data_IF_597753349914
#
_entry.id   IF_597753349914
#
_cell.length_a   1.000
_cell.length_b   1.000
_cell.length_c   1.000
_cell.angle_alpha   90.00
_cell.angle_beta   90.00
_cell.angle_gamma   90.00
#
_symmetry.space_group_name_H-M   'P 1'
#
loop_
_entity.id
_entity.type
_entity.pdbx_description
1 polymer ?
#
# COMPACT_ATOMS: atom_id res chain seq x y z
N UNK A 1 -17.06 29.71 13.38
CA UNK A 1 -16.06 28.71 12.50
C UNK A 1 -15.53 28.40 11.57
N UNK A 2 -14.01 28.65 11.40
CA UNK A 2 -13.71 28.04 10.26
C UNK A 2 -14.10 26.01 10.16
N UNK A 3 -14.25 26.20 8.70
CA UNK A 3 -14.65 24.83 8.72
C UNK A 3 -13.44 23.83 8.70
N UNK A 4 -13.00 22.68 8.99
CA UNK A 4 -12.05 21.98 9.45
C UNK A 4 -11.54 21.59 8.15
N UNK A 5 -12.80 21.20 7.48
CA UNK A 5 -12.81 20.03 6.24
C UNK A 5 -12.63 21.38 4.54
N UNK A 6 -11.96 20.99 3.99
CA UNK A 6 -11.64 21.96 2.89
C UNK A 6 -12.54 21.45 1.86
N UNK A 7 -13.14 22.35 0.94
CA UNK A 7 -13.99 21.74 -0.37
C UNK A 7 -13.21 20.80 -1.36
N UNK A 8 -13.46 20.55 -2.19
CA UNK A 8 -13.24 19.52 -3.26
C UNK A 8 -12.16 19.89 -4.04
N UNK A 9 -10.83 19.34 -3.77
CA UNK A 9 -9.51 20.21 -4.45
C UNK A 9 -9.01 21.05 -3.10
N UNK A 10 -8.95 21.33 -2.40
CA UNK A 10 -8.42 22.03 -1.73
C UNK A 10 -7.72 21.15 0.09
N UNK A 11 -6.53 21.72 0.08
CA UNK A 11 -5.97 21.41 1.85
C UNK A 11 -6.04 22.53 2.56
N UNK A 12 -6.06 22.34 3.95
CA UNK A 12 -5.85 23.09 4.53
C UNK A 12 -4.77 22.38 5.90
N UNK A 13 -4.00 23.40 5.62
CA UNK A 13 -2.50 22.79 7.30
C UNK A 13 -3.06 23.79 8.01
N UNK A 14 -3.58 23.31 9.36
CA UNK A 14 -3.21 23.54 10.54
C UNK A 14 -1.78 23.55 11.86
N UNK A 15 -1.01 24.59 11.85
CA UNK A 15 -0.16 24.41 13.18
C UNK A 15 -0.36 24.45 14.34
N UNK A 16 0.43 24.03 15.34
CA UNK A 16 0.07 24.13 17.01
C UNK A 16 -0.79 24.25 17.19
N UNK A 17 -1.73 22.83 17.13
CA UNK A 17 -2.98 22.62 17.41
C UNK A 17 -2.92 21.61 18.41
N UNK A 18 -4.04 21.73 19.43
CA UNK A 18 -4.15 21.38 20.96
C UNK A 18 -5.43 20.29 20.34
N UNK A 19 -5.20 18.84 20.56
CA UNK A 19 -6.17 18.04 20.56
C UNK A 19 -6.66 17.18 21.78
N UNK A 20 -7.58 16.64 22.36
CA UNK A 20 -8.04 16.09 23.77
C UNK A 20 -7.35 17.44 24.79
N UNK A 21 -7.04 17.92 24.81
CA UNK A 21 -6.99 19.43 25.55
C UNK A 21 -5.39 19.24 25.76
N UNK A 22 -4.89 18.10 25.73
CA UNK A 22 -2.96 18.26 26.26
C UNK A 22 -2.44 17.90 25.62
N UNK A 23 -2.81 17.31 23.72
CA UNK A 23 -2.17 16.55 22.69
C UNK A 23 -1.66 17.69 21.89
N UNK A 24 -0.11 17.94 21.94
CA UNK A 24 -0.04 19.16 20.95
C UNK A 24 0.17 18.21 19.46
N UNK A 25 -0.08 19.06 18.42
CA UNK A 25 0.31 18.39 17.36
C UNK A 25 -0.07 19.31 15.96
N UNK A 26 -0.24 18.73 15.29
CA UNK A 26 -0.87 19.59 13.64
C UNK A 26 -1.57 18.87 13.23
N UNK A 27 -2.12 19.41 12.39
CA UNK A 27 -3.77 18.84 11.81
C UNK A 27 -3.63 19.34 10.33
N UNK A 28 -3.62 18.59 9.17
CA UNK A 28 -3.59 18.74 8.03
C UNK A 28 -4.51 17.71 7.34
N UNK A 29 -5.61 18.54 6.55
CA UNK A 29 -7.02 18.28 6.14
C UNK A 29 -6.96 18.26 4.55
N UNK A 30 -7.45 17.30 3.72
CA UNK A 30 -7.41 17.64 2.25
C UNK A 30 -8.76 16.62 1.56
N UNK A 31 -9.44 17.44 0.60
CA UNK A 31 -10.92 17.23 0.15
C UNK A 31 -10.19 16.66 -1.25
N UNK A 32 -9.85 15.54 -1.86
CA UNK A 32 -8.86 15.15 -2.98
C UNK A 32 -9.86 14.28 -3.57
N UNK A 33 -10.13 14.63 -5.11
CA UNK A 33 -11.12 14.55 -6.12
C UNK A 33 -11.22 12.41 -5.89
N UNK A 34 -9.79 11.80 -5.56
CA UNK A 34 -9.34 10.43 -5.75
C UNK A 34 -10.26 9.55 -4.31
N UNK A 35 -10.72 10.18 -3.10
CA UNK A 35 -10.94 9.57 -2.35
C UNK A 35 -12.34 10.03 -2.02
N UNK A 36 -13.02 9.04 -1.64
CA UNK A 36 -14.89 9.09 -1.09
C UNK A 36 -14.37 10.11 -0.16
N UNK A 37 -14.29 10.09 1.04
CA UNK A 37 -13.88 11.12 2.02
C UNK A 37 -12.57 12.44 2.26
N UNK A 38 -12.87 13.15 2.17
CA UNK A 38 -12.11 14.08 3.04
C UNK A 38 -11.10 13.02 4.04
N UNK A 39 -9.72 14.17 3.79
CA UNK A 39 -8.42 12.83 4.63
C UNK A 39 -8.22 14.85 5.95
N UNK A 40 -8.04 13.56 6.85
CA UNK A 40 -7.99 14.57 8.02
C UNK A 40 -6.45 13.91 8.74
N UNK A 41 -5.59 14.80 8.79
CA UNK A 41 -4.35 13.78 9.29
C UNK A 41 -3.95 14.61 10.63
N UNK A 42 -3.48 14.17 11.67
CA UNK A 42 -3.02 14.75 12.47
C UNK A 42 -1.52 13.99 12.53
N UNK A 43 -0.50 14.61 12.72
CA UNK A 43 0.68 14.73 12.71
C UNK A 43 1.84 15.38 13.20
N UNK A 44 3.08 14.79 13.72
CA UNK A 44 4.23 16.13 14.82
C UNK A 44 5.10 16.23 14.16
N UNK A 45 5.10 16.08 12.70
CA UNK A 45 5.44 17.10 11.17
C UNK A 45 4.93 18.42 11.33
N UNK A 46 5.83 19.07 11.17
CA UNK A 46 5.30 20.67 10.06
C UNK A 46 4.13 19.88 9.37
N UNK A 47 3.16 20.47 8.84
CA UNK A 47 2.30 20.32 7.91
C UNK A 47 2.60 20.71 7.05
N UNK A 48 2.75 19.69 5.58
CA UNK A 48 2.43 19.92 4.41
C UNK A 48 2.27 19.34 2.97
N UNK A 49 2.21 19.21 1.78
CA UNK A 49 1.41 18.37 0.83
C UNK A 49 2.45 16.94 1.09
N UNK A 50 3.04 17.12 0.88
CA UNK A 50 4.24 15.70 1.64
C UNK A 50 3.24 15.01 2.35
N UNK A 51 2.42 16.00 3.62
CA UNK A 51 1.69 14.74 4.77
C UNK A 51 0.79 13.88 3.79
N UNK A 52 0.15 14.31 3.01
CA UNK A 52 -0.65 13.80 1.88
C UNK A 52 0.20 12.58 1.33
N UNK A 53 0.96 12.93 1.08
CA UNK A 53 1.45 11.30 -0.22
C UNK A 53 2.07 10.56 0.89
N UNK A 54 2.54 10.97 2.04
CA UNK A 54 3.09 10.23 3.22
C UNK A 54 1.77 8.64 3.48
N UNK A 55 0.53 9.97 4.09
CA UNK A 55 -0.43 9.36 4.33
C UNK A 55 -1.23 8.15 3.18
N UNK A 56 -1.01 9.09 2.40
CA UNK A 56 -1.60 8.17 1.05
C UNK A 56 -0.45 6.45 0.57
N UNK A 57 0.81 6.53 1.18
CA UNK A 57 1.06 5.50 1.19
C UNK A 57 0.24 4.09 1.46
N UNK A 58 -0.43 4.63 2.41
CA UNK A 58 -1.43 3.54 3.47
C UNK A 58 -2.47 2.92 2.17
N UNK A 59 -2.89 3.07 1.48
CA UNK A 59 -3.56 3.01 0.05
C UNK A 59 -3.05 2.07 -0.65
N UNK A 60 -1.36 2.19 -0.85
CA UNK A 60 -0.38 1.29 -2.04
C UNK A 60 0.16 0.40 -0.78
N UNK A 61 0.33 0.07 0.39
CA UNK A 61 1.30 -0.51 0.99
C UNK A 61 0.54 -1.67 1.96
N UNK A 62 -0.51 -0.92 3.00
CA UNK A 62 -0.89 -1.78 3.76
C UNK A 62 -2.21 -2.21 3.67
N UNK A 63 -3.17 -0.84 3.40
CA UNK A 63 -4.45 -1.80 2.62
C UNK A 63 -4.62 -3.01 1.68
N UNK A 64 -3.73 -3.17 0.28
CA UNK A 64 -3.14 -4.11 0.07
C UNK A 64 -3.16 -5.67 0.95
N UNK A 65 -2.32 -5.38 1.55
CA UNK A 65 -1.42 -6.67 2.45
C UNK A 65 -2.91 -7.21 3.45
N UNK A 66 -3.54 -6.16 4.33
CA UNK A 66 -5.07 -6.51 4.48
C UNK A 66 -5.70 -7.71 3.29
N UNK A 67 -5.82 -6.90 2.31
CA UNK A 67 -6.78 -7.39 0.92
C UNK A 67 -6.57 -8.47 0.77
N UNK A 68 -5.26 -8.74 0.62
CA UNK A 68 -3.86 -10.58 0.84
C UNK A 68 -4.26 -11.27 1.65
N UNK A 69 -4.81 -11.39 3.12
CA UNK A 69 -5.19 -11.99 4.10
C UNK A 69 -6.62 -12.39 3.47
N UNK A 70 -7.88 -11.71 3.59
CA UNK A 70 -8.78 -11.51 3.15
C UNK A 70 -9.42 -12.26 2.12
N UNK A 71 -9.30 -12.09 0.55
CA UNK A 71 -9.49 -12.56 -0.72
C UNK A 71 -8.68 -12.68 -1.52
N UNK A 72 -7.58 -11.70 -1.35
CA UNK A 72 -6.62 -11.72 -2.81
C UNK A 72 -5.44 -12.75 -3.08
N UNK A 73 -5.46 -13.55 -1.39
CA UNK A 73 -4.16 -14.38 -1.57
C UNK A 73 -4.69 -15.67 -0.42
N UNK A 74 -4.97 -15.73 0.44
CA UNK A 74 -4.99 -16.40 1.59
C UNK A 74 -6.74 -16.98 1.95
N UNK A 75 -7.08 -16.00 1.75
CA UNK A 75 -8.44 -16.06 2.33
C UNK A 75 -9.19 -16.85 3.62
N UNK A 76 -7.90 -16.10 4.34
CA UNK A 76 -7.93 -16.30 6.20
C UNK A 76 -9.06 -16.59 6.63
N UNK A 77 -10.04 -15.82 6.47
CA UNK A 77 -11.54 -16.03 7.15
C UNK A 77 -12.23 -17.60 6.74
N UNK A 78 -11.95 -18.34 6.00
CA UNK A 78 -11.79 -19.57 5.57
C UNK A 78 -11.20 -20.53 6.41
N UNK A 79 -10.54 -20.65 6.87
CA UNK A 79 -9.67 -21.20 8.30
C UNK A 79 -10.67 -21.62 9.31
N UNK A 80 -11.95 -20.64 9.71
CA UNK A 80 -12.46 -20.58 10.90
C UNK A 80 -11.83 -21.23 12.14
N UNK A 81 -10.87 -20.94 12.27
CA UNK A 81 -10.22 -20.41 13.44
C UNK A 81 -10.60 -19.28 14.43
N UNK A 82 -10.84 -20.14 15.64
CA UNK A 82 -11.94 -19.00 17.13
C UNK A 82 -10.70 -18.91 18.25
N UNK A 83 -9.44 -20.18 18.10
CA UNK A 83 -8.64 -20.69 18.52
C UNK A 83 -7.45 -19.08 18.82
N UNK A 84 -6.74 -18.41 19.50
CA UNK A 84 -5.83 -16.98 19.86
C UNK A 84 -4.51 -17.60 18.85
N UNK A 85 -4.40 -18.61 19.61
CA UNK A 85 -3.03 -19.23 19.12
C UNK A 85 -2.83 -19.53 18.48
N UNK A 86 -3.50 -20.54 17.67
CA UNK A 86 -3.86 -20.86 16.50
C UNK A 86 -3.87 -20.22 15.14
N UNK A 87 -4.87 -19.16 15.47
CA UNK A 87 -4.70 -17.77 14.81
C UNK A 87 -3.40 -17.14 14.77
N UNK A 88 -2.42 -16.93 15.81
CA UNK A 88 -1.17 -16.28 15.87
C UNK A 88 -0.20 -16.93 14.87
N UNK A 89 -0.34 -18.45 15.05
CA UNK A 89 0.49 -19.33 14.50
C UNK A 89 0.34 -19.60 13.02
N UNK A 90 -1.25 -19.03 12.42
CA UNK A 90 -1.00 -19.22 11.07
C UNK A 90 -1.24 -18.08 10.55
N UNK A 91 -1.16 -16.80 10.73
CA UNK A 91 -0.58 -14.97 10.52
C UNK A 91 0.96 -15.43 10.67
N UNK A 92 1.54 -15.66 11.58
CA UNK A 92 3.05 -15.82 11.67
C UNK A 92 3.20 -16.95 10.17
N UNK A 93 2.85 -17.98 9.95
CA UNK A 93 3.28 -18.79 8.69
C UNK A 93 2.42 -18.10 7.16
N UNK A 94 1.87 -17.38 7.18
CA UNK A 94 1.56 -16.51 6.11
C UNK A 94 2.22 -15.48 5.84
N UNK A 95 2.43 -14.91 6.89
CA UNK A 95 3.56 -13.66 6.41
C UNK A 95 5.09 -14.27 6.52
N UNK A 96 4.98 -15.53 6.40
CA UNK A 96 6.99 -16.27 6.07
C UNK A 96 6.27 -17.20 4.82
N UNK A 97 4.98 -17.12 4.27
CA UNK A 97 5.23 -17.47 2.76
C UNK A 97 4.81 -16.37 2.14
N UNK A 98 3.91 -15.04 2.43
CA UNK A 98 4.42 -13.92 2.05
C UNK A 98 5.49 -13.40 1.22
N UNK A 99 6.75 -13.42 2.73
CA UNK A 99 7.95 -13.35 2.47
C UNK A 99 8.51 -13.95 1.02
N UNK A 100 8.52 -15.62 1.07
CA UNK A 100 8.96 -16.31 0.33
C UNK A 100 8.40 -15.99 -1.03
N UNK A 101 7.07 -16.07 -1.05
CA UNK A 101 6.43 -15.19 -2.18
C UNK A 101 6.99 -14.32 -3.15
N UNK A 102 7.04 -13.14 -2.12
CA UNK A 102 7.99 -11.83 -2.60
C UNK A 102 9.12 -12.13 -3.23
N UNK A 103 10.17 -12.87 -2.39
CA UNK A 103 11.17 -13.04 -2.69
C UNK A 103 11.50 -13.67 -4.03
N UNK A 104 10.45 -15.31 -4.52
CA UNK A 104 10.50 -15.82 -5.60
C UNK A 104 9.83 -14.80 -6.73
N UNK A 105 9.31 -13.96 -6.37
CA UNK A 105 8.77 -12.72 -7.26
C UNK A 105 10.02 -11.96 -7.71
N UNK A 106 10.42 -11.39 -6.61
CA UNK A 106 12.24 -10.95 -6.82
C UNK A 106 12.88 -11.36 -7.95
N UNK A 107 13.10 -12.50 -7.77
CA UNK A 107 13.97 -13.38 -8.10
C UNK A 107 13.29 -13.53 -10.15
N UNK A 108 12.64 -13.93 -10.25
CA UNK A 108 11.80 -13.85 -11.52
C UNK A 108 11.80 -12.12 -12.17
N UNK A 109 11.54 -11.43 -11.26
CA UNK A 109 11.96 -9.94 -11.75
C UNK A 109 13.17 -9.58 -12.72
N UNK A 110 14.29 -9.76 -11.51
CA UNK A 110 15.12 -9.68 -12.16
C UNK A 110 15.80 -10.52 -13.47
N UNK A 111 15.59 -11.69 -13.36
CA UNK A 111 15.81 -12.10 -14.73
C UNK A 111 14.83 -12.08 -15.92
N UNK A 112 14.08 -11.00 -15.96
CA UNK A 112 13.38 -10.63 -16.82
C UNK A 112 11.94 -11.95 -17.14
N UNK A 113 11.63 -12.76 -16.19
CA UNK A 113 10.57 -13.84 -16.72
C UNK A 113 9.40 -13.34 -16.08
N UNK A 114 9.24 -12.23 -16.35
CA UNK A 114 7.57 -11.93 -15.44
C UNK A 114 6.63 -11.99 -16.69
N UNK A 115 6.94 -11.93 -17.76
CA UNK A 115 6.22 -11.96 -18.91
C UNK A 115 5.55 -13.40 -19.27
N UNK A 116 5.93 -14.42 -18.54
CA UNK A 116 5.51 -15.97 -18.55
C UNK A 116 4.28 -16.08 -17.64
N UNK A 117 4.34 -15.16 -16.41
CA UNK A 117 3.36 -15.10 -15.44
C UNK A 117 2.46 -13.36 -15.37
N UNK A 118 3.14 -12.55 -16.31
CA UNK A 118 2.07 -11.68 -16.36
C UNK A 118 2.25 -11.41 -17.94
N UNK A 119 0.63 -11.07 -18.36
CA UNK A 119 0.87 -10.92 -19.82
C UNK A 119 0.78 -9.49 -19.92
N UNK A 120 0.36 -8.33 -18.89
CA UNK A 120 0.47 -7.12 -18.95
C UNK A 120 2.45 -6.50 -19.45
N UNK A 121 1.92 -5.95 -20.42
CA UNK A 121 3.13 -4.88 -21.25
C UNK A 121 4.17 -3.98 -19.89
N UNK A 122 3.44 -3.52 -18.93
CA UNK A 122 4.26 -3.11 -17.89
C UNK A 122 3.11 -4.26 -16.55
N UNK A 123 4.04 -4.39 -15.58
CA UNK A 123 3.64 -5.30 -14.00
C UNK A 123 2.47 -4.98 -13.63
N UNK A 124 1.68 -6.10 -14.43
CA UNK A 124 -0.09 -5.49 -13.78
C UNK A 124 -0.25 -6.39 -12.50
N UNK A 125 0.31 -7.00 -11.94
CA UNK A 125 0.28 -7.70 -11.10
C UNK A 125 0.95 -7.54 -9.51
N UNK A 126 0.78 -7.92 -8.40
CA UNK A 126 1.37 -7.26 -7.09
C UNK A 126 2.82 -8.56 -6.76
N UNK A 127 3.66 -8.20 -6.32
CA UNK A 127 5.17 -8.89 -6.10
C UNK A 127 4.68 -10.61 -5.33
N UNK A 128 3.63 -10.26 -4.50
CA UNK A 128 2.61 -11.36 -4.01
C UNK A 128 1.90 -12.58 -5.10
N UNK A 129 1.18 -11.77 -6.05
CA UNK A 129 0.78 -12.48 -6.83
C UNK A 129 1.46 -13.23 -8.05
N UNK A 130 2.54 -12.44 -8.05
CA UNK A 130 3.82 -13.07 -9.31
C UNK A 130 4.67 -14.07 -8.43
N UNK A 131 4.60 -13.89 -7.03
CA UNK A 131 5.33 -15.41 -6.23
C UNK A 131 4.53 -16.01 -6.43
N UNK A 132 3.13 -16.28 -5.62
CA UNK A 132 2.54 -17.37 -5.65
C UNK A 132 2.03 -18.11 -6.94
N UNK A 133 2.04 -17.45 -8.32
CA UNK A 133 1.87 -18.06 -9.80
C UNK A 133 3.09 -19.00 -9.68
N UNK A 134 4.55 -18.15 -9.66
CA UNK A 134 5.88 -18.61 -9.70
C UNK A 134 5.86 -20.23 -9.17
N UNK A 135 5.28 -20.24 -7.62
CA UNK A 135 5.10 -21.28 -6.97
C UNK A 135 4.22 -22.39 -7.52
N UNK A 136 3.22 -21.81 -7.89
CA UNK A 136 2.40 -22.90 -8.34
C UNK A 136 2.66 -23.06 -9.71
N UNK A 137 3.53 -22.60 -10.83
CA UNK A 137 4.47 -23.39 -11.78
C UNK A 137 4.83 -24.32 -11.60
N UNK A 138 5.90 -23.81 -10.42
CA UNK A 138 7.08 -24.77 -9.98
C UNK A 138 6.75 -26.17 -9.76
N UNK A 139 5.57 -25.87 -8.19
CA UNK A 139 5.07 -27.31 -7.90
C UNK A 139 4.46 -28.08 -9.14
N UNK A 140 3.82 -27.48 -9.91
CA UNK A 140 2.82 -27.73 -11.24
C UNK A 140 4.13 -28.61 -11.80
N UNK A 141 4.95 -28.25 -12.57
CA UNK A 141 6.30 -28.60 -13.10
C UNK A 141 7.36 -29.92 -12.59
N UNK A 142 6.79 -30.04 -11.07
CA UNK A 142 7.87 -30.98 -10.34
C UNK A 142 9.53 -29.83 -10.05
N UNK A 143 9.64 -28.51 -10.55
CA UNK A 143 10.76 -28.04 -10.35
C UNK A 143 10.71 -27.32 -9.12
N UNK A 144 12.51 -27.24 -8.61
CA UNK A 144 13.35 -27.22 -7.45
C UNK A 144 12.96 -25.53 -7.03
N UNK A 145 12.91 -24.45 -5.93
CA UNK A 145 12.05 -23.53 -5.38
C UNK A 145 14.03 -22.72 -5.60
N UNK A 146 14.21 -21.84 -6.26
CA UNK A 146 15.43 -20.66 -6.73
C UNK A 146 15.63 -20.54 -5.23
N UNK A 147 17.38 -20.30 -5.76
CA UNK A 147 17.61 -18.95 -4.73
C UNK A 147 17.41 -17.44 -4.10
N UNK A 148 16.99 -17.88 -2.88
CA UNK A 148 16.19 -16.27 -2.68
C UNK A 148 17.62 -15.35 -3.56
N UNK A 149 16.94 -13.91 -3.83
CA UNK A 149 17.60 -13.39 -4.20
C UNK A 149 17.97 -12.13 -3.20
N UNK A 150 18.78 -11.01 -3.27
CA UNK A 150 19.00 -9.83 -1.88
C UNK A 150 17.00 -8.76 -2.33
N UNK A 151 16.46 -8.67 -1.29
CA UNK A 151 15.41 -8.12 -1.40
C UNK A 151 16.12 -6.18 -1.92
N UNK A 152 14.70 -5.78 -2.48
CA UNK A 152 15.63 -4.37 -3.07
C UNK A 152 15.49 -3.78 -1.87
N UNK A 153 16.38 -2.22 -1.61
CA UNK A 153 16.96 -1.64 -0.40
C UNK A 153 15.23 -0.11 -0.63
N UNK A 154 15.24 -0.38 -1.75
CA UNK A 154 13.69 0.76 -1.93
C UNK A 154 12.73 -0.60 -2.80
N UNK A 155 11.61 0.30 -2.57
CA UNK A 155 10.61 -0.56 -2.54
C UNK A 155 10.48 -0.48 -4.10
N UNK A 156 10.27 -1.41 -5.02
CA UNK A 156 9.07 -1.31 -6.74
C UNK A 156 8.95 -0.49 -6.54
N UNK A 157 8.62 0.15 -8.25
CA UNK A 157 7.27 1.04 -8.54
C UNK A 157 6.65 0.09 -8.56
N UNK A 158 5.24 0.71 -7.99
CA UNK A 158 3.86 -0.01 -8.15
C UNK A 158 3.70 -0.59 -9.44
N UNK A 159 2.78 -1.46 -9.02
CA UNK A 159 2.31 -2.32 -10.58
C UNK A 159 1.31 -2.15 -11.20
N UNK A 160 1.78 -1.20 -12.20
CA UNK A 160 0.20 -0.43 -13.29
C UNK A 160 0.70 -1.26 -14.16
N UNK A 161 -0.81 -2.05 -15.02
CA UNK A 161 -1.45 -2.10 -16.13
C UNK A 161 -1.01 -2.13 -17.58
N UNK A 162 -0.92 -0.19 -17.07
CA UNK A 162 -1.48 0.35 -18.69
C UNK A 162 -1.04 1.70 -17.81
N UNK A 163 -0.14 2.66 -19.18
CA UNK A 163 0.48 3.81 -18.65
C UNK A 163 -0.50 4.99 -18.10
N UNK A 164 -2.17 5.06 -18.66
CA UNK A 164 -2.71 5.58 -18.62
C UNK A 164 -3.28 5.41 -16.66
N UNK A 165 -3.25 4.29 -16.12
CA UNK A 165 -3.06 4.20 -14.82
C UNK A 165 -1.68 4.67 -14.15
N UNK A 166 -0.72 4.47 -14.47
CA UNK A 166 0.34 5.11 -13.97
C UNK A 166 0.17 6.37 -13.94
N UNK A 167 0.30 7.28 -14.75
CA UNK A 167 -0.51 8.48 -14.71
C UNK A 167 -1.46 8.87 -13.61
N UNK A 168 -2.62 8.17 -13.76
CA UNK A 168 -3.45 8.54 -12.67
C UNK A 168 -2.81 8.62 -11.04
N UNK A 169 -1.86 7.38 -11.22
CA UNK A 169 -1.40 7.35 -9.50
C UNK A 169 -0.36 8.12 -9.50
N UNK A 170 0.18 9.04 -10.55
CA UNK A 170 1.13 10.48 -10.25
C UNK A 170 0.33 11.15 -10.10
N UNK A 171 -0.55 11.54 -10.75
CA UNK A 171 -1.58 13.02 -10.56
C UNK A 171 -2.72 12.88 -9.65
N UNK A 172 -2.67 11.75 -8.40
CA UNK A 172 -3.71 11.28 -7.77
C UNK A 172 -3.59 12.27 -6.58
N UNK A 173 -2.81 13.34 -5.72
CA UNK A 173 -2.64 14.33 -4.98
C UNK A 173 -2.10 15.05 -5.78
N UNK A 174 -3.24 15.85 -6.21
CA UNK A 174 -3.24 17.20 -6.88
C UNK A 174 -3.99 18.36 -5.89
N UNK A 175 -3.64 19.50 -5.73
CA UNK A 175 -4.72 20.68 -5.19
C UNK A 175 -4.60 22.06 -5.86
N UNK A 176 -6.10 22.55 -5.99
CA UNK A 176 -5.69 23.53 -6.85
C UNK A 176 -5.81 24.73 -6.01
N UNK A 177 -6.00 24.77 -4.63
CA UNK A 177 -5.57 25.45 -3.38
C UNK A 177 -5.11 25.28 -2.15
N UNK A 178 -4.40 25.84 -1.73
CA UNK A 178 -3.93 25.45 -0.13
C UNK A 178 -3.63 26.30 0.56
N UNK A 179 -4.20 26.42 2.14
CA UNK A 179 -4.42 27.18 2.83
C UNK A 179 -3.61 27.08 4.04
N UNK A 180 -2.82 27.54 4.67
CA UNK A 180 -2.15 27.60 5.65
C UNK A 180 -2.80 28.40 6.90
N UNK A 181 -2.95 27.78 8.03
CA UNK A 181 -3.04 28.21 9.29
C UNK A 181 -2.41 28.93 10.08
N UNK A 182 -1.36 29.59 10.62
CA UNK A 182 -1.01 29.84 11.32
C UNK A 182 -1.94 30.77 12.70
N UNK A 183 -0.90 30.19 14.22
CA UNK A 183 -1.45 30.88 15.18
C UNK A 183 -1.72 32.07 15.33
#
# INVERSE_FOLDING_TARGET
>A
MAQLLPPKGEAYLFQEVTILQDIECHLATANLAMAGEPWAVLTDTTPSLQTFEVYGQRFGGIEPHFKDYKSAAFDLTRSHLRDEMALSCLLMLLAAATLIAISIAVVVTSEGRTKMLDWHFHRGLSFLQLGLREIKRLCYQCLPIPSFAPLPRRSPIPGCASLKKREQLQTRVEFSKVTVFST
#
